data_IF_861485000762
#
_entry.id   IF_861485000762
#
_cell.length_a   1.000
_cell.length_b   1.000
_cell.length_c   1.000
_cell.angle_alpha   90.00
_cell.angle_beta   90.00
_cell.angle_gamma   90.00
#
_symmetry.space_group_name_H-M   'P 1'
#
loop_
_entity.id
_entity.type
_entity.pdbx_description
1 polymer ?
#
# COMPACT_ATOMS: atom_id res chain seq x y z
N UNK A 1 -21.29 19.15 13.14
CA UNK A 1 -20.84 19.22 11.49
C UNK A 1 -19.93 17.79 11.65
N UNK A 2 -20.81 17.24 10.77
CA UNK A 2 -19.29 15.86 10.63
C UNK A 2 -17.89 16.33 9.68
N UNK A 3 -16.76 15.79 10.46
CA UNK A 3 -15.53 16.08 10.32
C UNK A 3 -15.46 15.72 9.05
N UNK A 4 -14.71 16.23 7.71
CA UNK A 4 -13.82 15.13 6.85
C UNK A 4 -13.20 14.40 7.52
N UNK A 5 -13.37 13.00 6.68
CA UNK A 5 -11.96 12.20 6.54
C UNK A 5 -10.91 12.28 6.35
N UNK A 6 -9.98 11.46 7.06
CA UNK A 6 -8.84 11.71 6.81
C UNK A 6 -8.32 10.59 5.85
N UNK A 7 -7.54 11.25 5.01
CA UNK A 7 -7.26 10.73 3.65
C UNK A 7 -6.05 9.73 3.73
N UNK A 8 -6.26 8.30 3.59
CA UNK A 8 -5.29 7.51 3.62
C UNK A 8 -4.40 7.32 2.13
N UNK A 9 -3.34 8.25 1.58
CA UNK A 9 -2.96 7.53 0.37
C UNK A 9 -2.24 6.41 0.44
N UNK A 10 -2.27 5.54 -0.66
CA UNK A 10 -1.90 3.95 -0.90
C UNK A 10 -1.00 3.93 -1.82
N UNK A 11 0.39 4.45 -2.21
CA UNK A 11 1.24 4.16 -3.53
C UNK A 11 1.14 2.98 -4.03
N UNK A 12 1.59 2.90 -5.53
CA UNK A 12 2.03 1.11 -6.73
C UNK A 12 2.96 1.12 -6.26
N UNK A 13 3.36 0.19 -6.72
CA UNK A 13 4.75 -0.71 -6.66
C UNK A 13 5.46 0.29 -7.14
N UNK A 14 7.35 0.00 -6.48
CA UNK A 14 8.16 0.79 -7.03
C UNK A 14 7.92 2.13 -6.70
N UNK A 15 7.20 2.60 -5.93
CA UNK A 15 6.96 4.22 -5.98
C UNK A 15 7.35 4.71 -4.28
N UNK A 16 7.88 5.56 -3.84
CA UNK A 16 8.44 5.99 -2.97
C UNK A 16 6.96 7.21 -2.99
N UNK A 17 6.47 6.99 -1.82
CA UNK A 17 5.74 8.32 -1.01
C UNK A 17 6.26 9.56 -1.43
N UNK A 18 7.54 10.02 -1.72
CA UNK A 18 7.72 10.91 -2.43
C UNK A 18 6.87 11.40 -4.07
N UNK A 19 7.15 10.33 -4.77
CA UNK A 19 6.48 10.16 -6.00
C UNK A 19 4.86 11.72 -5.96
N UNK A 20 4.42 11.08 -4.84
CA UNK A 20 3.02 11.92 -4.68
C UNK A 20 2.95 12.90 -3.93
N UNK A 21 4.50 13.70 -4.06
CA UNK A 21 3.98 14.95 -3.11
C UNK A 21 2.97 16.37 -4.14
N UNK A 22 3.25 16.32 -5.32
CA UNK A 22 2.28 16.83 -5.73
C UNK A 22 1.02 16.58 -5.62
N UNK A 23 0.69 15.86 -6.03
CA UNK A 23 -0.87 15.12 -5.63
C UNK A 23 -1.38 15.39 -4.13
N UNK A 24 -0.62 15.00 -2.66
CA UNK A 24 -0.86 14.92 -1.97
C UNK A 24 -1.01 16.68 -1.62
N UNK A 25 -0.13 17.70 -1.78
CA UNK A 25 -0.05 18.66 -1.39
C UNK A 25 -0.84 20.31 -1.82
N UNK A 26 -1.73 19.38 -3.13
CA UNK A 26 -3.05 19.80 -3.84
C UNK A 26 -4.07 19.29 -3.20
N UNK A 27 -4.15 18.49 -2.37
CA UNK A 27 -5.08 18.24 -1.98
C UNK A 27 -5.45 18.37 -0.30
N UNK A 28 -4.04 18.44 0.23
CA UNK A 28 -3.67 19.26 1.44
C UNK A 28 -4.48 20.94 1.25
N UNK A 29 -4.42 21.98 0.05
CA UNK A 29 -4.38 22.87 -0.35
C UNK A 29 -5.53 22.77 -0.54
N UNK A 30 -6.22 22.10 -0.62
CA UNK A 30 -7.90 21.96 -0.63
C UNK A 30 -8.41 21.96 0.88
N UNK A 31 -8.10 22.15 1.57
CA UNK A 31 -8.30 21.85 3.07
C UNK A 31 -8.44 20.02 3.89
N UNK A 32 -8.35 19.35 2.97
CA UNK A 32 -8.35 18.25 3.72
C UNK A 32 -6.36 17.52 4.22
N UNK A 33 -6.67 16.60 5.45
CA UNK A 33 -6.46 15.67 6.15
C UNK A 33 -5.36 14.64 5.19
N UNK A 34 -4.29 14.72 5.09
CA UNK A 34 -3.89 13.50 3.69
C UNK A 34 -2.49 12.75 4.15
N UNK A 35 -2.76 11.55 4.94
CA UNK A 35 -1.37 10.76 5.10
C UNK A 35 -1.07 10.06 3.64
N UNK A 36 0.25 9.91 3.77
CA UNK A 36 0.86 8.46 3.03
C UNK A 36 2.30 7.97 3.58
N UNK A 37 2.63 7.12 3.51
CA UNK A 37 3.58 6.36 3.47
C UNK A 37 4.34 5.58 2.79
N UNK A 38 5.43 5.57 2.68
CA UNK A 38 6.34 4.65 2.14
C UNK A 38 5.96 2.87 2.43
N UNK A 39 5.69 1.92 1.11
CA UNK A 39 5.49 0.64 1.17
C UNK A 39 6.66 -0.07 1.17
N UNK A 40 6.52 -0.93 3.13
CA UNK A 40 7.64 -1.66 2.93
C UNK A 40 8.63 -2.16 2.09
N UNK A 41 7.48 -2.79 0.65
CA UNK A 41 8.19 -3.76 -0.19
C UNK A 41 9.07 -2.81 -1.16
N UNK A 42 8.62 -1.40 -1.17
CA UNK A 42 9.61 -0.13 -2.40
C UNK A 42 10.28 0.69 -1.09
N UNK A 43 10.79 0.18 0.01
CA UNK A 43 11.76 0.78 0.72
C UNK A 43 13.16 0.42 1.83
N UNK A 44 12.07 -1.13 2.32
CA UNK A 44 13.33 -1.74 2.74
C UNK A 44 14.42 -2.54 1.56
N UNK A 45 15.54 -2.52 2.12
CA UNK A 45 17.16 -2.40 1.86
C UNK A 45 17.86 -3.38 2.65
N UNK A 46 18.89 -3.70 2.27
CA UNK A 46 20.07 -4.91 2.82
C UNK A 46 19.95 -4.29 4.06
N UNK A 47 20.65 -4.77 5.44
CA UNK A 47 20.34 -6.19 5.62
C UNK A 47 18.94 -6.63 5.66
N UNK A 48 17.77 -5.76 5.58
CA UNK A 48 16.19 -5.71 6.13
C UNK A 48 15.63 -6.95 5.20
N UNK A 49 14.72 -8.00 5.46
CA UNK A 49 13.59 -8.39 4.34
C UNK A 49 13.39 -8.42 3.63
N UNK A 50 13.35 -8.25 2.83
CA UNK A 50 12.55 -7.95 1.50
C UNK A 50 10.92 -8.12 2.30
N UNK A 51 10.27 -7.38 2.22
CA UNK A 51 8.29 -7.15 2.04
C UNK A 51 7.53 -7.92 1.20
N UNK A 52 6.25 -8.29 1.44
CA UNK A 52 5.92 -9.17 0.86
C UNK A 52 4.62 -8.05 1.10
N UNK A 53 3.20 -8.33 0.28
CA UNK A 53 2.39 -7.80 0.11
C UNK A 53 1.09 -7.54 1.30
N UNK A 54 1.44 -8.83 2.02
CA UNK A 54 0.36 -8.69 3.47
C UNK A 54 1.31 -7.96 4.35
N UNK A 55 2.50 -7.17 4.53
CA UNK A 55 3.61 -6.48 5.25
C UNK A 55 2.90 -5.34 4.64
N UNK A 56 3.03 -5.14 3.45
CA UNK A 56 2.61 -3.41 3.07
C UNK A 56 1.21 -3.22 3.40
N UNK A 57 0.15 -4.45 3.55
CA UNK A 57 -1.21 -4.16 3.89
C UNK A 57 -1.17 -4.09 5.63
N UNK A 58 -0.17 -4.95 6.28
CA UNK A 58 -0.03 -4.66 7.82
C UNK A 58 -0.27 -3.18 7.89
N UNK A 59 0.82 -2.57 7.42
CA UNK A 59 1.69 -1.28 7.54
C UNK A 59 0.04 -0.23 7.52
N UNK A 60 -0.06 -0.52 6.19
CA UNK A 60 -1.84 0.37 6.03
C UNK A 60 -2.94 0.66 6.86
N UNK A 61 -2.95 -0.60 7.47
CA UNK A 61 -4.18 -1.13 8.23
C UNK A 61 -3.62 -0.54 9.63
N UNK A 62 -2.51 -0.68 9.97
CA UNK A 62 -2.09 0.20 11.50
C UNK A 62 -2.72 1.39 11.23
N UNK A 63 -2.33 2.34 10.13
CA UNK A 63 -2.41 4.06 10.29
C UNK A 63 -4.21 3.98 9.67
N UNK A 64 -4.63 3.30 9.19
CA UNK A 64 -6.25 3.06 9.29
C UNK A 64 -6.40 3.31 10.72
N UNK A 65 -6.57 2.17 11.28
CA UNK A 65 -6.75 1.68 12.66
C UNK A 65 -6.45 2.96 13.59
N UNK A 66 -5.15 3.50 13.66
CA UNK A 66 -4.89 4.83 14.55
C UNK A 66 -5.62 5.97 14.47
N UNK A 67 -5.73 6.13 12.65
CA UNK A 67 -6.62 7.42 13.11
C UNK A 67 -8.29 6.93 13.23
N UNK A 68 -8.82 5.71 13.18
CA UNK A 68 -10.07 5.23 13.28
C UNK A 68 -10.10 5.85 15.09
N UNK A 69 -9.10 4.99 15.75
CA UNK A 69 -8.89 5.43 17.51
C UNK A 69 -8.45 6.60 17.79
N UNK A 70 -8.25 7.10 16.99
CA UNK A 70 -8.31 8.75 17.52
C UNK A 70 -9.52 9.53 17.08
N UNK A 71 -10.81 8.85 16.69
CA UNK A 71 -12.08 9.49 16.69
C UNK A 71 -12.34 10.15 15.37
N UNK A 72 -11.64 9.59 14.25
CA UNK A 72 -11.71 10.30 12.70
C UNK A 72 -11.48 8.88 11.98
N UNK A 73 -12.45 9.36 10.73
CA UNK A 73 -12.96 8.23 9.43
C UNK A 73 -11.68 8.40 8.39
N UNK A 74 -11.87 7.09 7.57
CA UNK A 74 -10.63 7.33 6.92
C UNK A 74 -11.22 7.39 5.40
N UNK A 75 -10.22 7.87 4.68
CA UNK A 75 -10.95 7.60 3.11
C UNK A 75 -9.62 7.14 2.55
N UNK A 76 -9.47 5.89 1.84
CA UNK A 76 -8.52 5.35 0.84
C UNK A 76 -8.52 5.86 -0.20
N UNK A 77 -7.08 6.24 -0.93
CA UNK A 77 -6.93 7.00 -2.09
C UNK A 77 -5.76 5.54 -2.84
N UNK A 78 -6.10 4.46 -3.40
CA UNK A 78 -5.43 3.84 -3.36
C UNK A 78 -5.05 3.80 -5.29
N UNK A 79 -3.19 3.19 -5.49
CA UNK A 79 -2.96 3.77 -6.52
C UNK A 79 -2.29 2.72 -7.66
N UNK A 80 -2.33 1.97 -8.71
CA UNK A 80 -2.04 0.87 -9.11
C UNK A 80 -1.93 -0.75 -8.28
N UNK A 81 -0.76 -0.73 -8.03
CA UNK A 81 -0.72 -1.96 -7.12
C UNK A 81 -0.96 -1.60 -5.47
N UNK A 82 -1.09 -0.14 -5.06
CA UNK A 82 -1.95 0.14 -3.93
C UNK A 82 -3.28 -0.60 -3.99
N UNK A 83 -4.23 -0.68 -4.80
CA UNK A 83 -5.83 -1.37 -4.90
C UNK A 83 -5.10 -2.96 -4.24
N UNK A 84 -4.18 -3.64 -4.79
CA UNK A 84 -4.22 -4.45 -3.68
C UNK A 84 -3.77 -4.12 -2.19
N UNK A 85 -2.80 -3.39 -1.81
CA UNK A 85 -2.44 -3.36 -0.28
C UNK A 85 -3.67 -3.39 0.23
N UNK A 86 -4.14 -1.48 -0.18
CA UNK A 86 -5.51 -1.00 0.63
C UNK A 86 -6.62 -1.85 0.97
N UNK A 87 -7.00 -2.68 -0.38
CA UNK A 87 -8.00 -3.77 -0.09
C UNK A 87 -7.51 -4.91 1.18
N UNK A 88 -6.64 -5.43 1.34
CA UNK A 88 -6.53 -6.19 1.81
C UNK A 88 -6.23 -5.30 3.60
N UNK A 89 -6.02 -4.12 3.54
CA UNK A 89 -5.36 -3.70 5.21
C UNK A 89 -6.83 -3.44 5.78
N UNK A 90 -8.20 -2.65 4.64
CA UNK A 90 -9.25 -2.40 4.95
C UNK A 90 -10.51 -3.40 5.50
N UNK A 91 -10.20 -4.43 5.20
CA UNK A 91 -11.05 -5.67 5.64
C UNK A 91 -11.53 -5.79 7.05
N UNK A 92 -12.91 -5.31 7.40
CA UNK A 92 -13.62 -5.14 8.60
C UNK A 92 -13.34 -4.27 9.23
N UNK A 93 -13.11 -3.14 8.24
CA UNK A 93 -12.82 -1.77 9.10
C UNK A 93 -13.75 -0.90 8.30
N UNK A 94 -14.67 -1.43 7.47
CA UNK A 94 -15.97 -0.78 7.08
C UNK A 94 -17.07 -0.93 8.16
N UNK A 95 -17.75 0.09 8.66
CA UNK A 95 -18.86 0.09 9.53
C UNK A 95 -19.62 1.22 8.97
N UNK A 96 -21.01 0.94 9.16
CA UNK A 96 -22.07 2.35 8.72
C UNK A 96 -21.15 3.43 10.01
N UNK A 97 -20.57 4.73 8.66
CA UNK A 97 -20.04 5.53 9.81
C UNK A 97 -20.89 6.80 10.38
N UNK A 98 -22.23 6.05 10.52
CA UNK A 98 -23.13 6.21 11.69
C UNK A 98 -23.03 5.30 13.08
N UNK A 99 -22.28 5.00 13.12
CA UNK A 99 -22.08 4.18 13.98
C UNK A 99 -20.78 4.64 15.33
N UNK A 100 -19.82 5.15 14.37
CA UNK A 100 -18.75 6.00 14.73
C UNK A 100 -17.21 6.03 13.71
N UNK A 101 -16.39 6.42 13.97
CA UNK A 101 -14.99 6.38 12.99
C UNK A 101 -14.82 5.09 12.49
N UNK A 102 -14.80 5.32 11.54
CA UNK A 102 -14.64 4.15 10.19
C UNK A 102 -14.02 4.16 9.08
N UNK A 103 -13.48 3.34 8.20
CA UNK A 103 -13.47 3.77 6.74
C UNK A 103 -14.95 3.68 6.05
N UNK A 104 -14.51 5.30 5.84
CA UNK A 104 -15.98 5.55 4.88
C UNK A 104 -16.12 5.75 3.44
N UNK A 105 -14.96 5.11 3.08
CA UNK A 105 -14.78 5.14 1.05
C UNK A 105 -13.63 4.66 0.73
N UNK A 106 -13.85 4.44 -0.22
CA UNK A 106 -12.29 3.90 -1.20
C UNK A 106 -11.95 4.44 -2.52
N UNK A 107 -10.80 4.78 -3.09
CA UNK A 107 -11.10 5.70 -4.32
C UNK A 107 -9.78 4.61 -5.02
N UNK A 108 -10.00 4.35 -5.53
CA UNK A 108 -9.50 3.26 -7.08
C UNK A 108 -9.02 4.10 -8.39
N UNK A 109 -7.42 4.41 -7.97
CA UNK A 109 -6.82 5.35 -8.95
C UNK A 109 -6.24 4.72 -9.80
N UNK A 110 -5.99 4.33 -11.26
CA UNK A 110 -6.02 3.31 -11.90
C UNK A 110 -5.25 1.96 -10.85
N UNK A 111 -6.01 1.33 -10.48
CA UNK A 111 -5.88 0.65 -9.20
C UNK A 111 -6.11 -0.83 -9.47
N UNK A 112 -5.38 -2.08 -9.21
CA UNK A 112 -5.48 -3.37 -8.90
C UNK A 112 -6.70 -3.75 -8.16
N UNK A 113 -7.75 -3.89 -8.43
CA UNK A 113 -8.86 -4.45 -8.02
C UNK A 113 -8.87 -5.61 -8.38
N UNK A 114 -9.20 -6.91 -7.61
CA UNK A 114 -9.11 -8.66 -8.04
C UNK A 114 -9.99 -9.03 -7.23
N UNK A 115 -10.91 -10.03 -7.61
CA UNK A 115 -11.90 -10.72 -6.37
C UNK A 115 -11.06 -11.07 -5.42
N UNK A 116 -12.13 -11.41 -4.10
CA UNK A 116 -11.73 -12.15 -3.23
C UNK A 116 -10.74 -13.80 -3.15
N UNK A 117 -9.70 -14.09 -3.01
CA UNK A 117 -9.75 -15.17 -3.10
C UNK A 117 -8.79 -15.65 -4.75
N UNK A 118 -8.50 -14.58 -5.66
CA UNK A 118 -7.88 -14.44 -6.41
C UNK A 118 -6.63 -14.01 -6.63
N UNK A 119 -5.54 -14.69 -7.13
CA UNK A 119 -4.40 -14.01 -7.42
C UNK A 119 -3.72 -13.20 -8.20
N UNK A 120 -3.13 -12.03 -7.97
CA UNK A 120 -2.93 -11.06 -9.63
C UNK A 120 -2.43 -11.95 -10.74
N UNK A 121 -2.02 -12.88 -10.33
CA UNK A 121 -1.60 -13.65 -11.81
C UNK A 121 -2.94 -14.38 -12.24
N UNK A 122 -3.85 -14.87 -11.29
CA UNK A 122 -5.04 -15.35 -12.05
C UNK A 122 -5.67 -14.12 -12.53
N UNK A 123 -6.31 -13.17 -11.70
CA UNK A 123 -6.90 -12.02 -11.87
C UNK A 123 -5.85 -11.13 -13.06
N UNK A 124 -5.06 -11.05 -13.32
CA UNK A 124 -4.31 -10.52 -14.58
C UNK A 124 -4.08 -11.11 -15.67
N UNK A 125 -3.59 -10.99 -17.07
CA UNK A 125 -2.87 -11.56 -17.87
C UNK A 125 -1.97 -12.55 -17.57
N UNK A 126 -1.39 -13.80 -17.88
CA UNK A 126 -0.22 -14.53 -18.41
C UNK A 126 0.80 -13.40 -17.94
N UNK A 127 1.94 -13.67 -17.39
CA UNK A 127 3.31 -12.70 -17.65
C UNK A 127 3.65 -13.39 -19.44
N UNK A 128 4.08 -12.09 -19.84
CA UNK A 128 4.42 -12.37 -21.32
C UNK A 128 5.60 -13.83 -21.33
N UNK A 129 5.49 -14.61 -21.96
CA UNK A 129 6.46 -15.97 -22.38
C UNK A 129 8.00 -15.29 -22.21
N UNK A 130 8.61 -13.92 -22.44
CA UNK A 130 9.88 -13.55 -22.28
C UNK A 130 9.98 -13.60 -21.08
N UNK A 131 9.17 -13.62 -20.08
CA UNK A 131 9.76 -13.05 -18.36
C UNK A 131 9.66 -14.15 -18.13
N UNK A 132 10.56 -14.97 -17.57
CA UNK A 132 11.04 -16.06 -17.08
C UNK A 132 10.74 -16.07 -15.00
N UNK A 133 9.93 -16.26 -14.84
CA UNK A 133 9.93 -16.29 -13.59
C UNK A 133 10.60 -17.62 -13.09
N UNK A 134 11.75 -17.03 -12.15
CA UNK A 134 12.33 -18.04 -11.33
C UNK A 134 11.92 -18.16 -10.14
N UNK A 135 11.21 -19.35 -9.91
CA UNK A 135 10.46 -19.08 -8.39
C UNK A 135 12.04 -19.94 -7.47
N UNK A 136 12.66 -19.20 -7.09
CA UNK A 136 14.29 -18.83 -6.46
C UNK A 136 13.72 -17.90 -4.92
N UNK A 137 14.38 -18.72 -4.12
CA UNK A 137 14.33 -17.44 -2.50
C UNK A 137 14.69 -15.80 -3.03
N UNK A 138 13.84 -15.49 -2.17
CA UNK A 138 13.82 -13.42 -2.61
C UNK A 138 14.63 -13.50 -2.78
N UNK A 139 15.39 -12.32 -3.87
CA UNK A 139 16.64 -12.36 -4.05
C UNK A 139 17.48 -11.77 -3.05
N UNK A 140 17.95 -12.24 -2.18
CA UNK A 140 18.93 -11.96 -1.27
C UNK A 140 20.31 -11.30 -1.90
N UNK A 141 20.88 -9.79 -2.01
CA UNK A 141 21.96 -9.84 -2.48
C UNK A 141 23.05 -10.06 -1.37
N UNK A 142 23.76 -11.46 -2.01
CA UNK A 142 24.90 -11.83 -1.99
C UNK A 142 25.86 -10.69 -1.52
N UNK A 143 26.00 -10.54 -0.44
CA UNK A 143 27.51 -9.56 0.01
C UNK A 143 28.34 -10.13 -0.70
N UNK A 144 29.44 -9.09 -1.70
CA UNK A 144 30.73 -9.65 -2.94
C UNK A 144 31.78 -9.65 -1.49
N UNK A 145 31.75 -11.36 -1.39
CA UNK A 145 33.05 -12.01 -1.17
C UNK A 145 34.04 -10.75 -1.18
N UNK A 146 34.97 -10.57 -0.39
CA UNK A 146 35.79 -9.84 -0.74
C UNK A 146 36.76 -10.90 -1.59
N UNK A 147 37.75 -11.01 -2.22
CA UNK A 147 39.00 -12.22 -3.16
C UNK A 147 39.55 -11.91 -1.43
N UNK A 148 40.06 -13.39 -1.12
CA UNK A 148 41.27 -13.46 -0.28
C UNK A 148 42.56 -13.06 -1.14
N UNK A 149 42.91 -11.83 -0.48
CA UNK A 149 44.61 -11.24 -0.60
C UNK A 149 45.62 -13.31 -0.54
N UNK A 150 46.25 -13.48 -1.64
CA UNK A 150 47.47 -14.25 -1.28
C UNK A 150 48.38 -13.32 -1.46
#
# INVERSE_FOLDING_TARGET
MASNPVILFVPGSFAPAKLYTTVVETIKSAGYEVEIYDLPSASRTPPQKSADMYEDAALFRGKALDIIQSGKTVLLIAHSYGGLVASEAIKGLHTDAKTGPAVVGFVALAALLIPVGVSLKAGMSEPPAYLKIEASTPYEHRASSKPSAN
#
